data_IF_665626101021
#
_entry.id   IF_665626101021
#
_cell.length_a   1.000
_cell.length_b   1.000
_cell.length_c   1.000
_cell.angle_alpha   90.00
_cell.angle_beta   90.00
_cell.angle_gamma   90.00
#
_symmetry.space_group_name_H-M   'P 1'
#
loop_
_entity.id
_entity.type
_entity.pdbx_description
1 polymer ?
#
# COMPACT_ATOMS: atom_id res chain seq x y z
N UNK A 1 32.06 -8.28 -13.91
CA UNK A 1 31.26 -8.74 -13.69
C UNK A 1 31.03 -9.15 -11.74
N UNK A 2 32.52 -9.45 -11.35
CA UNK A 2 32.72 -10.29 -10.51
C UNK A 2 32.37 -9.60 -8.74
N UNK A 3 32.78 -8.06 -9.13
CA UNK A 3 32.67 -7.55 -7.51
C UNK A 3 31.62 -7.22 -6.69
N UNK A 4 30.50 -6.97 -7.24
CA UNK A 4 29.14 -6.68 -7.01
C UNK A 4 28.61 -7.89 -6.31
N UNK A 5 28.96 -9.24 -7.48
CA UNK A 5 28.26 -10.78 -6.68
C UNK A 5 29.23 -10.95 -5.01
N UNK A 6 30.36 -10.68 -5.16
CA UNK A 6 31.18 -10.74 -4.16
C UNK A 6 30.91 -9.48 -2.99
N UNK A 7 30.31 -8.96 -3.14
CA UNK A 7 30.14 -8.13 -2.14
C UNK A 7 29.04 -8.64 -1.22
N UNK A 8 27.90 -9.23 -2.26
CA UNK A 8 26.73 -10.01 -1.71
C UNK A 8 26.62 -11.23 -1.57
N UNK A 9 27.69 -12.04 -1.42
CA UNK A 9 28.29 -13.27 -0.80
C UNK A 9 28.55 -12.78 0.65
N UNK A 10 29.56 -11.88 0.29
CA UNK A 10 30.70 -11.77 1.57
C UNK A 10 29.24 -10.99 3.00
N UNK A 11 28.67 -9.50 2.37
CA UNK A 11 27.77 -9.80 3.32
C UNK A 11 26.40 -10.60 3.49
N UNK A 12 26.08 -11.21 2.96
CA UNK A 12 25.39 -12.64 3.27
C UNK A 12 25.78 -13.72 4.03
N UNK A 13 27.00 -14.06 3.84
CA UNK A 13 28.12 -14.80 5.02
C UNK A 13 28.31 -14.52 6.41
N UNK A 14 28.05 -12.65 6.43
CA UNK A 14 28.16 -12.08 7.24
C UNK A 14 27.22 -12.04 8.23
N UNK A 15 26.08 -12.08 7.73
CA UNK A 15 24.62 -12.08 8.29
C UNK A 15 24.76 -13.79 9.09
N UNK A 16 24.52 -14.93 8.26
CA UNK A 16 24.57 -16.18 8.48
C UNK A 16 25.72 -16.57 9.96
N UNK A 17 27.05 -16.10 10.07
CA UNK A 17 27.87 -16.44 10.68
C UNK A 17 27.80 -15.84 12.32
N UNK A 18 26.73 -14.66 12.23
CA UNK A 18 26.39 -13.96 13.37
C UNK A 18 25.54 -14.36 14.20
N UNK A 19 25.58 -14.80 15.34
CA UNK A 19 24.33 -15.50 16.14
C UNK A 19 22.97 -14.23 16.29
N UNK A 20 23.88 -13.33 16.00
CA UNK A 20 22.50 -12.24 15.89
C UNK A 20 21.36 -12.56 14.51
N UNK A 21 22.04 -13.12 13.69
CA UNK A 21 20.74 -12.98 12.52
C UNK A 21 19.95 -14.54 12.88
N UNK A 22 20.22 -15.26 13.33
CA UNK A 22 18.84 -16.07 14.28
C UNK A 22 18.21 -15.94 15.05
N UNK A 23 18.88 -15.13 16.63
CA UNK A 23 18.09 -14.24 17.24
C UNK A 23 16.85 -13.19 16.49
N UNK A 24 17.36 -12.78 15.46
CA UNK A 24 16.35 -11.67 15.10
C UNK A 24 15.05 -12.29 14.05
N UNK A 25 15.52 -13.43 13.40
CA UNK A 25 14.65 -14.63 12.59
C UNK A 25 13.66 -15.33 13.58
N UNK A 26 14.12 -15.61 15.13
CA UNK A 26 13.52 -16.25 15.82
C UNK A 26 13.02 -15.13 16.57
N UNK A 27 12.70 -14.10 16.98
CA UNK A 27 12.15 -13.08 17.67
C UNK A 27 11.47 -12.56 17.07
N UNK A 28 11.23 -12.01 15.13
CA UNK A 28 10.83 -11.62 14.15
C UNK A 28 9.10 -12.68 14.09
N UNK A 29 9.62 -14.45 14.37
CA UNK A 29 9.01 -15.34 14.14
C UNK A 29 8.13 -15.41 15.28
N UNK A 30 8.33 -14.81 16.56
CA UNK A 30 7.78 -15.23 17.90
C UNK A 30 6.74 -14.53 18.20
N UNK A 31 6.98 -12.73 17.51
CA UNK A 31 6.24 -11.77 17.91
C UNK A 31 5.14 -11.99 16.81
N UNK A 32 5.45 -12.13 15.49
CA UNK A 32 4.34 -12.49 14.27
C UNK A 32 3.42 -13.49 14.50
N UNK A 33 3.90 -15.17 14.56
CA UNK A 33 3.12 -15.99 14.67
C UNK A 33 1.80 -15.92 16.12
N UNK A 34 2.95 -15.02 17.44
CA UNK A 34 2.25 -14.89 18.76
C UNK A 34 0.98 -14.36 18.79
N UNK A 35 0.97 -13.09 17.33
CA UNK A 35 -0.16 -11.74 17.39
C UNK A 35 -0.76 -12.64 16.68
N UNK A 36 -0.26 -13.30 15.40
CA UNK A 36 -1.76 -13.95 15.01
C UNK A 36 -2.50 -15.11 15.31
N UNK A 37 -1.25 -15.88 16.33
CA UNK A 37 -2.28 -16.55 16.71
C UNK A 37 -3.51 -16.06 18.19
N UNK A 38 -3.05 -15.38 18.58
CA UNK A 38 -4.02 -14.56 19.74
C UNK A 38 -5.33 -14.47 18.80
N UNK A 39 -4.99 -13.64 17.50
CA UNK A 39 -6.39 -12.69 16.56
C UNK A 39 -7.53 -14.33 16.42
N UNK A 40 -6.62 -15.33 15.70
CA UNK A 40 -7.00 -16.83 15.01
C UNK A 40 -7.80 -17.16 15.96
N UNK A 41 -7.70 -17.41 17.05
CA UNK A 41 -8.45 -18.00 17.92
C UNK A 41 -9.54 -17.06 18.16
N UNK A 42 -9.36 -15.78 18.58
CA UNK A 42 -10.47 -15.05 19.02
C UNK A 42 -11.04 -14.79 17.60
N UNK A 43 -10.82 -14.76 16.65
CA UNK A 43 -11.96 -14.48 15.16
C UNK A 43 -12.48 -15.70 14.67
N UNK A 44 -12.15 -17.00 14.80
CA UNK A 44 -12.69 -18.19 14.76
C UNK A 44 -12.68 -18.39 13.02
N UNK A 45 -12.21 -17.71 12.25
CA UNK A 45 -12.19 -17.03 11.03
C UNK A 45 -10.38 -17.54 10.00
N UNK A 46 -10.86 -18.83 9.33
CA UNK A 46 -9.58 -19.22 8.51
C UNK A 46 -8.68 -17.87 7.69
N UNK A 47 -9.09 -16.74 8.00
CA UNK A 47 -7.89 -15.80 7.08
C UNK A 47 -6.79 -15.13 7.62
N UNK A 48 -5.94 -14.51 7.05
CA UNK A 48 -4.83 -13.99 6.84
C UNK A 48 -4.71 -12.47 6.87
N UNK A 49 -5.97 -12.17 7.16
CA UNK A 49 -5.91 -10.13 6.82
C UNK A 49 -5.38 -9.74 8.30
N UNK A 50 -5.91 -10.61 9.39
CA UNK A 50 -5.55 -10.39 10.57
C UNK A 50 -3.63 -9.67 10.68
N UNK A 51 -3.11 -10.76 10.06
CA UNK A 51 -1.75 -11.01 10.09
C UNK A 51 -0.95 -10.18 9.48
N UNK A 52 -1.60 -9.52 7.78
CA UNK A 52 -0.98 -8.34 7.07
C UNK A 52 -1.46 -7.23 7.76
N UNK A 53 -2.71 -7.01 8.44
CA UNK A 53 -3.12 -5.66 9.16
C UNK A 53 -1.79 -5.40 10.11
N UNK A 54 -1.05 -6.42 10.67
CA UNK A 54 0.01 -5.89 11.93
C UNK A 54 1.51 -5.77 11.23
N UNK A 55 1.70 -6.79 10.13
CA UNK A 55 2.75 -6.68 9.53
C UNK A 55 3.71 -5.65 9.21
N UNK A 56 3.09 -4.67 9.04
CA UNK A 56 3.65 -3.09 8.42
C UNK A 56 4.51 -2.57 9.87
N UNK A 57 3.74 -2.54 11.12
CA UNK A 57 4.00 -1.76 12.36
C UNK A 57 5.45 -3.14 13.30
N UNK A 58 5.17 -4.14 12.52
CA UNK A 58 6.28 -5.29 12.70
C UNK A 58 7.51 -4.75 12.31
N UNK A 59 7.27 -4.71 10.69
CA UNK A 59 8.61 -4.64 9.73
C UNK A 59 9.14 -3.41 9.69
N UNK A 60 8.24 -2.06 10.24
CA UNK A 60 9.30 -0.95 10.81
C UNK A 60 10.08 -1.02 11.58
N UNK A 61 9.72 -2.07 12.76
CA UNK A 61 10.73 -2.17 13.70
C UNK A 61 11.99 -3.27 13.31
N UNK A 62 11.43 -4.22 12.92
CA UNK A 62 12.81 -4.79 12.13
C UNK A 62 13.54 -4.59 11.31
N UNK A 63 13.00 -4.02 10.23
CA UNK A 63 13.64 -3.30 9.29
C UNK A 63 14.69 -2.15 9.68
N UNK A 64 14.25 -1.37 10.28
CA UNK A 64 15.27 -0.20 11.34
C UNK A 64 15.98 -0.95 12.23
N UNK A 65 15.96 -1.89 12.36
CA UNK A 65 16.67 -2.70 13.59
C UNK A 65 18.04 -3.06 12.61
N UNK A 66 17.33 -3.62 11.13
CA UNK A 66 18.59 -4.62 10.54
C UNK A 66 18.90 -3.12 9.79
N UNK A 67 18.59 -1.86 9.28
CA UNK A 67 19.40 -0.95 8.58
C UNK A 67 20.43 -0.49 9.43
N UNK A 68 19.98 -0.05 10.49
CA UNK A 68 20.63 0.66 11.37
C UNK A 68 22.51 0.67 11.09
N UNK A 69 23.20 -0.91 11.40
CA UNK A 69 24.22 -1.28 10.81
C UNK A 69 24.95 -1.36 10.15
N UNK A 70 24.39 -0.72 8.66
CA UNK A 70 24.72 -0.67 7.21
C UNK A 70 25.88 0.08 7.39
N UNK A 71 25.22 1.52 7.31
CA UNK A 71 26.64 2.15 7.10
C UNK A 71 27.54 2.71 8.62
N UNK A 72 26.23 2.87 9.65
CA UNK A 72 26.84 3.48 10.88
C UNK A 72 27.88 2.91 11.92
N UNK A 73 28.01 1.61 11.26
CA UNK A 73 29.16 0.83 11.96
C UNK A 73 30.25 0.87 11.16
N UNK A 74 30.25 0.70 9.90
CA UNK A 74 31.27 1.42 8.69
C UNK A 74 31.96 2.76 9.42
N UNK A 75 31.13 3.68 9.66
CA UNK A 75 31.36 4.91 9.97
C UNK A 75 31.91 4.86 11.36
N UNK A 76 31.54 4.13 12.35
CA UNK A 76 32.13 4.18 13.80
C UNK A 76 33.18 3.00 14.19
N UNK A 77 33.35 2.63 13.04
CA UNK A 77 34.77 1.54 13.32
C UNK A 77 35.47 2.61 12.24
N UNK A 78 35.25 3.57 11.85
CA UNK A 78 36.51 4.45 10.66
C UNK A 78 36.90 3.45 9.39
N UNK A 79 36.27 2.27 8.90
CA UNK A 79 36.45 1.35 8.04
C UNK A 79 35.60 1.67 6.47
N UNK A 80 34.85 3.11 6.41
CA UNK A 80 34.43 3.50 5.35
C UNK A 80 35.41 3.92 4.15
N UNK A 81 36.67 4.87 5.07
CA UNK A 81 37.76 4.95 3.60
C UNK A 81 38.52 3.87 3.30
N UNK A 82 38.71 2.43 3.56
CA UNK A 82 39.28 1.38 3.23
C UNK A 82 37.94 0.79 2.04
N UNK A 83 36.94 1.04 2.48
CA UNK A 83 36.07 0.39 1.47
C UNK A 83 35.75 1.56 0.33
N UNK A 84 36.20 2.54 0.61
CA UNK A 84 36.27 3.43 -0.69
C UNK A 84 37.33 3.31 -1.87
N UNK A 85 38.49 2.60 -1.24
CA UNK A 85 40.06 2.82 -2.08
C UNK A 85 39.95 1.04 -2.53
N UNK A 86 39.18 0.28 -2.86
CA UNK A 86 38.83 -0.46 -3.09
C UNK A 86 38.26 -0.05 -4.98
N UNK A 87 38.50 -0.42 -5.67
CA UNK A 87 38.47 -0.21 -7.08
C UNK A 87 36.41 -0.38 -7.64
N UNK A 88 36.07 -0.24 -6.67
CA UNK A 88 34.36 -0.46 -6.53
C UNK A 88 33.70 0.66 -6.71
N UNK A 89 32.59 0.85 -7.69
CA UNK A 89 31.87 1.88 -8.21
C UNK A 89 30.46 1.84 -6.27
N UNK A 90 30.27 3.37 -5.96
CA UNK A 90 29.59 3.90 -4.80
C UNK A 90 28.27 2.69 -5.09
N UNK A 91 27.26 2.93 -6.35
CA UNK A 91 26.42 2.49 -6.19
C UNK A 91 26.45 0.95 -6.30
N UNK A 92 27.34 0.20 -6.77
CA UNK A 92 27.66 -1.27 -6.65
C UNK A 92 27.87 -1.85 -5.08
N UNK A 93 28.53 -0.79 -4.18
CA UNK A 93 28.30 -1.12 -2.98
C UNK A 93 26.65 -1.18 -1.91
N UNK A 94 26.41 0.18 -2.57
CA UNK A 94 24.78 0.24 -2.27
C UNK A 94 23.74 -1.06 -2.33
N UNK A 95 23.67 -1.25 -4.11
CA UNK A 95 22.89 -1.75 -4.43
C UNK A 95 23.48 -3.22 -3.81
N UNK A 96 24.87 -3.80 -3.50
CA UNK A 96 25.31 -4.78 -3.11
C UNK A 96 24.80 -5.43 -1.59
N UNK A 97 24.96 -4.19 -0.58
CA UNK A 97 24.59 -4.46 0.85
C UNK A 97 23.15 -4.39 0.99
N UNK A 98 22.01 -3.44 -0.50
CA UNK A 98 20.94 -3.51 -0.31
C UNK A 98 20.29 -4.77 -0.29
N UNK A 99 20.72 -5.27 -1.38
CA UNK A 99 20.51 -6.99 -2.04
C UNK A 99 20.50 -7.86 -0.79
N UNK A 100 21.69 -8.16 -0.33
CA UNK A 100 21.89 -9.10 1.40
C UNK A 100 21.47 -9.02 2.43
N UNK A 101 20.99 -7.31 2.42
CA UNK A 101 20.13 -7.36 3.54
C UNK A 101 18.49 -7.58 3.04
N UNK A 102 17.99 -7.45 2.06
CA UNK A 102 17.17 -7.83 1.38
C UNK A 102 16.41 -9.29 1.18
N UNK A 103 17.13 -10.21 0.94
CA UNK A 103 17.78 -11.24 0.94
C UNK A 103 17.39 -11.97 2.14
N UNK A 104 17.90 -11.77 3.04
CA UNK A 104 17.62 -11.67 5.01
C UNK A 104 16.62 -11.17 5.07
N UNK A 105 15.90 -10.30 4.81
CA UNK A 105 14.67 -9.70 5.34
C UNK A 105 13.39 -10.86 4.60
N UNK A 106 13.86 -11.21 3.41
CA UNK A 106 12.72 -11.98 2.68
C UNK A 106 13.21 -13.90 3.31
N UNK A 107 14.48 -13.94 3.65
CA UNK A 107 14.40 -15.26 4.42
C UNK A 107 13.10 -15.60 5.45
N UNK A 108 13.66 -13.79 6.57
CA UNK A 108 12.56 -14.09 7.83
C UNK A 108 11.24 -14.31 7.37
N UNK A 109 10.65 -13.12 6.24
CA UNK A 109 9.72 -13.26 5.68
C UNK A 109 9.00 -14.88 5.48
N UNK A 110 10.07 -15.14 4.64
CA UNK A 110 9.79 -17.27 4.08
C UNK A 110 9.20 -17.87 5.15
N UNK A 111 9.88 -17.31 6.49
CA UNK A 111 9.88 -18.37 7.16
C UNK A 111 8.15 -18.26 8.16
N UNK A 112 7.79 -17.14 8.13
CA UNK A 112 6.20 -17.19 7.97
C UNK A 112 5.51 -17.75 7.06
N UNK A 113 5.90 -18.57 6.12
CA UNK A 113 4.90 -19.48 5.49
C UNK A 113 4.15 -20.25 6.01
N UNK A 114 4.58 -21.04 7.44
CA UNK A 114 4.15 -22.10 8.32
C UNK A 114 2.70 -21.54 8.18
N UNK A 115 2.24 -20.29 8.83
CA UNK A 115 0.92 -20.02 8.93
C UNK A 115 0.39 -20.64 7.89
N UNK A 116 0.42 -19.70 6.66
CA UNK A 116 -0.55 -20.17 5.61
C UNK A 116 -0.85 -21.46 5.44
N UNK A 117 0.59 -22.48 5.42
CA UNK A 117 0.38 -23.96 5.40
C UNK A 117 -0.88 -24.69 6.52
N UNK A 118 -0.64 -23.77 7.92
CA UNK A 118 -1.14 -24.17 9.03
C UNK A 118 -3.02 -24.15 8.72
N UNK A 119 -3.25 -22.71 8.31
CA UNK A 119 -4.52 -22.32 7.49
C UNK A 119 -5.13 -23.51 6.52
N UNK A 120 -4.36 -23.68 5.52
CA UNK A 120 -4.70 -24.58 4.31
C UNK A 120 -4.71 -25.93 5.16
N UNK A 121 -4.36 -26.64 5.78
CA UNK A 121 -4.65 -28.11 6.72
C UNK A 121 -6.09 -27.58 7.50
N UNK A 122 -6.31 -26.56 8.09
CA UNK A 122 -7.13 -26.27 9.54
C UNK A 122 -8.90 -25.92 8.55
N UNK A 123 -8.86 -25.45 7.30
CA UNK A 123 -10.01 -25.03 6.65
C UNK A 123 -9.66 -24.78 4.95
N UNK A 124 -10.51 -23.99 4.49
CA UNK A 124 -10.32 -22.92 3.28
C UNK A 124 -9.46 -22.37 3.47
N UNK A 125 -8.86 -21.39 3.54
CA UNK A 125 -8.26 -20.07 3.56
C UNK A 125 -8.69 -19.19 1.75
N UNK A 126 -8.92 -18.26 1.88
CA UNK A 126 -8.75 -17.41 0.38
C UNK A 126 -7.18 -16.85 -0.06
N UNK A 127 -6.78 -18.04 -1.22
CA UNK A 127 -5.24 -17.75 -1.32
C UNK A 127 -5.08 -16.65 -1.57
N UNK A 128 -5.64 -15.66 -2.75
CA UNK A 128 -5.78 -14.38 -3.17
C UNK A 128 -5.27 -13.48 -2.48
N UNK A 129 -5.68 -13.16 -1.08
CA UNK A 129 -5.11 -12.13 0.36
C UNK A 129 -3.53 -12.53 0.60
N UNK A 130 -3.87 -13.83 0.38
CA UNK A 130 -2.44 -14.34 1.21
C UNK A 130 -1.38 -14.26 -0.19
N UNK A 131 -1.47 -14.65 -1.52
CA UNK A 131 -0.36 -13.89 -2.53
C UNK A 131 -0.27 -12.62 -2.30
N UNK A 132 -1.14 -11.68 -2.30
CA UNK A 132 -1.47 -10.04 -2.36
C UNK A 132 -0.46 -9.80 -1.49
N UNK A 133 -1.10 -10.14 -0.24
CA UNK A 133 -0.27 -9.60 0.88
C UNK A 133 1.33 -9.76 1.18
N UNK A 134 1.56 -11.14 0.93
CA UNK A 134 2.87 -11.72 0.56
C UNK A 134 3.82 -10.62 -0.62
N UNK A 135 3.25 -10.32 -1.67
CA UNK A 135 3.88 -9.77 -2.51
C UNK A 135 4.16 -8.02 -1.67
N UNK A 136 2.68 -7.66 -1.48
CA UNK A 136 2.77 -6.36 -0.81
C UNK A 136 4.19 -6.45 0.48
N UNK A 137 4.01 -7.46 1.25
CA UNK A 137 5.16 -7.27 2.18
C UNK A 137 6.50 -7.04 1.36
N UNK A 138 6.98 -8.17 0.57
CA UNK A 138 8.03 -7.95 0.13
C UNK A 138 8.21 -6.87 -0.94
N UNK A 139 7.57 -5.87 -1.11
CA UNK A 139 7.37 -4.59 -1.40
C UNK A 139 7.68 -3.71 -0.19
N UNK A 140 6.62 -3.90 0.67
CA UNK A 140 6.84 -2.60 2.04
C UNK A 140 8.28 -3.21 2.31
N UNK A 141 9.43 -4.59 2.34
CA UNK A 141 10.49 -4.66 3.43
C UNK A 141 11.23 -3.76 2.38
N UNK A 142 11.27 -3.84 0.80
CA UNK A 142 11.76 -2.88 0.10
C UNK A 142 12.48 -1.68 -0.01
N UNK A 143 10.79 -0.95 0.61
CA UNK A 143 10.78 0.63 0.39
C UNK A 143 11.54 0.86 2.29
N UNK A 144 11.34 -0.20 3.53
CA UNK A 144 11.84 0.29 4.46
C UNK A 144 13.09 0.29 4.53
N UNK A 145 14.01 -1.25 4.17
CA UNK A 145 15.29 -1.50 3.84
C UNK A 145 16.10 0.08 3.38
N UNK A 146 15.29 0.38 1.98
CA UNK A 146 16.38 0.91 1.23
C UNK A 146 15.95 2.62 2.30
N UNK A 147 14.79 3.18 2.77
CA UNK A 147 14.89 4.13 3.76
C UNK A 147 15.70 3.77 4.71
N UNK A 148 15.85 3.09 5.62
CA UNK A 148 16.63 3.02 6.83
C UNK A 148 17.84 2.87 6.24
N UNK A 149 18.22 2.18 5.21
CA UNK A 149 19.57 2.58 4.85
C UNK A 149 20.14 3.82 4.77
N UNK A 150 19.52 4.56 3.41
CA UNK A 150 19.67 6.33 3.74
C UNK A 150 19.66 6.93 4.64
N UNK A 151 18.60 6.83 5.73
CA UNK A 151 18.87 7.22 7.49
C UNK A 151 20.31 6.46 8.04
N UNK A 152 20.69 5.22 7.64
CA UNK A 152 21.92 5.02 8.40
C UNK A 152 23.25 5.58 7.63
N UNK A 153 23.10 5.91 6.21
CA UNK A 153 24.57 6.77 6.28
C UNK A 153 24.33 8.06 6.57
N UNK A 154 23.69 8.48 7.10
CA UNK A 154 23.73 10.12 7.13
C UNK A 154 24.33 10.18 8.92
N UNK A 155 24.11 8.77 9.81
CA UNK A 155 24.49 9.25 10.95
C UNK A 155 25.99 8.20 11.52
N UNK A 156 26.74 8.22 12.65
CA UNK A 156 27.48 8.09 13.13
C UNK A 156 27.09 6.58 13.93
N UNK A 157 26.22 6.98 14.80
CA UNK A 157 25.65 6.12 15.71
C UNK A 157 24.65 5.39 15.58
N UNK A 158 24.50 4.24 15.26
CA UNK A 158 23.86 2.81 15.33
C UNK A 158 22.49 3.33 15.98
N UNK A 159 22.64 3.74 17.22
CA UNK A 159 21.21 4.26 18.03
C UNK A 159 20.30 5.45 17.30
N UNK A 160 21.35 6.18 17.31
CA UNK A 160 20.49 7.47 16.32
C UNK A 160 19.85 6.88 15.05
N UNK A 161 20.79 6.66 14.08
CA UNK A 161 20.12 5.98 13.19
C UNK A 161 19.09 4.81 13.14
N UNK A 162 18.91 3.75 14.04
CA UNK A 162 17.77 3.34 14.51
C UNK A 162 16.30 3.70 14.60
N UNK A 163 16.87 4.67 15.71
CA UNK A 163 15.53 5.84 16.25
C UNK A 163 14.96 6.66 15.26
N UNK A 164 15.91 6.88 13.82
CA UNK A 164 15.28 7.89 13.61
C UNK A 164 14.92 6.96 12.25
N UNK A 165 15.00 5.95 11.71
CA UNK A 165 14.90 4.80 10.47
C UNK A 165 12.81 4.59 11.44
N UNK A 166 13.02 4.50 12.54
CA UNK A 166 11.79 3.49 13.15
C UNK A 166 10.84 5.10 13.32
N UNK A 167 11.18 5.85 13.80
CA UNK A 167 10.39 7.54 13.84
C UNK A 167 9.66 7.82 12.46
N UNK A 168 10.80 7.39 11.42
CA UNK A 168 10.30 7.70 9.87
C UNK A 168 9.12 6.53 9.04
N UNK A 169 9.43 5.36 9.50
CA UNK A 169 8.65 4.57 9.39
C UNK A 169 7.69 4.46 9.76
N UNK A 170 7.58 4.82 11.20
CA UNK A 170 6.28 5.16 12.23
C UNK A 170 5.43 6.21 11.52
N UNK A 171 6.14 7.58 11.24
CA UNK A 171 5.55 8.23 10.62
C UNK A 171 5.03 8.57 8.95
N UNK A 172 5.39 7.20 8.21
CA UNK A 172 4.82 7.01 6.78
C UNK A 172 3.74 5.97 7.23
N UNK A 173 3.92 5.26 8.16
CA UNK A 173 2.46 4.33 8.38
C UNK A 173 1.33 4.87 9.31
N UNK A 174 1.43 6.05 9.50
CA UNK A 174 0.75 6.59 10.33
C UNK A 174 -0.13 7.88 9.34
N UNK A 175 0.53 8.62 8.99
CA UNK A 175 0.29 8.98 7.41
C UNK A 175 -0.86 8.10 6.54
N UNK A 176 -0.71 6.89 6.69
CA UNK A 176 -1.91 6.27 5.69
C UNK A 176 -3.09 5.49 6.65
N UNK A 177 -2.94 6.40 7.81
CA UNK A 177 -4.32 5.50 8.54
C UNK A 177 -5.15 6.60 8.68
N UNK A 178 -6.68 6.02 8.41
CA UNK A 178 -8.08 7.14 7.95
C UNK A 178 -8.35 7.86 9.13
N UNK A 179 -7.97 7.64 10.08
CA UNK A 179 -8.24 8.33 11.51
C UNK A 179 -7.08 9.71 11.49
N UNK A 180 -6.13 9.31 10.97
CA UNK A 180 -5.10 10.23 10.82
C UNK A 180 -5.24 11.25 9.82
N UNK A 181 -5.72 10.92 8.86
CA UNK A 181 -5.85 11.68 7.65
C UNK A 181 -7.57 12.63 8.26
N UNK A 182 -8.51 11.94 8.38
CA UNK A 182 -9.85 12.49 9.14
C UNK A 182 -9.41 13.66 10.01
N UNK A 183 -8.51 13.23 11.26
CA UNK A 183 -8.28 14.82 11.85
C UNK A 183 -7.43 15.45 11.42
N UNK A 184 -6.51 15.19 10.34
CA UNK A 184 -5.70 16.36 9.26
C UNK A 184 -6.65 16.93 8.46
N UNK A 185 -7.43 16.14 7.74
CA UNK A 185 -8.11 16.85 6.86
C UNK A 185 -9.68 17.96 7.90
N UNK A 186 -9.79 17.50 9.01
CA UNK A 186 -10.16 18.81 10.07
C UNK A 186 -9.77 19.74 10.13
N UNK A 187 -8.56 19.84 10.07
CA UNK A 187 -7.68 21.15 10.09
C UNK A 187 -7.97 21.75 8.88
N UNK A 188 -7.39 21.38 7.90
CA UNK A 188 -7.07 21.70 6.55
C UNK A 188 -7.21 20.74 5.98
N UNK A 189 -8.69 21.20 4.93
CA UNK A 189 -9.39 20.59 3.85
C UNK A 189 -8.49 19.85 2.88
N UNK A 190 -8.74 18.58 3.13
CA UNK A 190 -7.52 17.58 1.43
C UNK A 190 -6.44 17.15 1.56
N UNK A 191 -5.92 18.13 2.51
CA UNK A 191 -4.46 18.00 2.99
C UNK A 191 -4.34 16.19 3.96
N UNK A 192 -4.96 16.00 4.84
CA UNK A 192 -4.94 14.47 5.70
C UNK A 192 -5.04 13.71 4.32
N UNK A 193 -6.28 13.87 3.71
CA UNK A 193 -6.06 12.50 2.36
C UNK A 193 -5.00 12.64 1.51
N UNK A 194 -4.84 13.89 0.80
CA UNK A 194 -3.30 14.48 -0.32
C UNK A 194 -2.73 12.88 0.82
N UNK A 195 -1.92 13.21 1.99
CA UNK A 195 -1.11 12.45 2.61
C UNK A 195 -0.80 10.81 3.03
N UNK A 196 -2.16 10.90 2.76
CA UNK A 196 -2.45 9.27 2.96
C UNK A 196 -2.40 8.55 1.60
N UNK A 197 -2.60 9.60 0.49
CA UNK A 197 -2.72 9.03 -1.24
C UNK A 197 -1.33 9.45 -1.23
N UNK A 198 -0.57 9.81 -1.08
CA UNK A 198 0.71 10.06 -1.78
C UNK A 198 2.10 9.55 -0.75
N UNK A 199 2.07 9.67 1.05
CA UNK A 199 2.87 8.86 1.89
C UNK A 199 2.14 7.78 2.59
N UNK A 200 0.98 7.32 2.25
CA UNK A 200 0.71 6.49 3.27
C UNK A 200 1.11 5.06 3.12
N UNK A 201 1.86 4.60 4.10
CA UNK A 201 2.24 3.29 3.58
C UNK A 201 0.89 2.30 3.67
N UNK A 202 0.05 2.65 5.06
CA UNK A 202 -0.87 1.75 5.20
C UNK A 202 -2.00 1.95 4.31
N UNK A 203 -2.40 2.61 3.46
CA UNK A 203 -3.55 2.84 2.66
C UNK A 203 -2.99 1.59 1.51
N UNK A 204 -1.80 2.43 0.49
CA UNK A 204 -1.15 1.17 -0.65
C UNK A 204 -1.30 -0.33 0.00
N UNK A 205 -0.50 -0.64 1.28
CA UNK A 205 -0.34 -2.50 2.36
C UNK A 205 -2.11 -2.15 1.91
N UNK A 206 -2.85 -2.08 2.86
CA UNK A 206 -4.04 -2.72 2.61
C UNK A 206 -4.89 -3.17 1.61
N UNK A 207 -4.42 -2.25 -0.09
CA UNK A 207 -4.88 -3.19 -1.25
C UNK A 207 -4.48 -4.40 -1.42
N UNK A 208 -3.34 -4.25 -1.38
CA UNK A 208 -2.50 -6.26 -1.09
C UNK A 208 -3.17 -7.04 -0.18
N UNK A 209 -3.52 -6.79 1.18
CA UNK A 209 -3.62 -7.31 2.15
C UNK A 209 -5.56 -8.19 1.70
N UNK A 210 -6.15 -6.87 0.75
CA UNK A 210 -7.27 -7.57 0.44
C UNK A 210 -7.12 -8.56 -1.01
N UNK A 211 -5.92 -8.72 -1.38
CA UNK A 211 -5.86 -9.28 -2.63
C UNK A 211 -5.48 -8.59 -3.73
N UNK A 212 -5.58 -7.57 -3.71
CA UNK A 212 -6.24 -6.69 -5.40
C UNK A 212 -4.63 -6.37 -5.52
N UNK A 213 -4.07 -6.39 -6.51
CA UNK A 213 -3.15 -5.95 -6.97
C UNK A 213 -3.09 -4.78 -7.63
N UNK A 214 -3.32 -3.41 -7.28
CA UNK A 214 -3.01 -2.33 -8.11
C UNK A 214 -1.68 -1.82 -8.51
N UNK A 215 -1.27 -1.60 -10.27
CA UNK A 215 -0.28 -1.46 -10.36
C UNK A 215 0.62 -0.04 -9.70
N UNK A 216 -0.22 1.14 -9.71
CA UNK A 216 -0.10 2.30 -9.06
C UNK A 216 0.20 1.91 -7.61
N UNK A 217 0.09 1.44 -7.01
CA UNK A 217 0.23 0.64 -5.54
C UNK A 217 2.15 0.01 -5.30
N UNK A 218 2.58 -0.86 -6.79
CA UNK A 218 3.72 -1.39 -7.22
C UNK A 218 4.41 -0.10 -7.36
N UNK A 219 3.80 0.55 -8.14
CA UNK A 219 4.95 1.63 -8.82
C UNK A 219 4.78 2.58 -7.41
N UNK A 220 4.22 2.72 -6.61
CA UNK A 220 4.49 3.61 -5.18
C UNK A 220 5.67 2.99 -4.03
N UNK A 221 5.57 1.94 -4.12
CA UNK A 221 6.76 1.52 -3.47
C UNK A 221 7.76 0.80 -4.20
N UNK A 222 8.01 0.76 -5.44
CA UNK A 222 9.09 0.73 -6.18
C UNK A 222 10.05 2.14 -6.47
N UNK A 223 8.90 3.29 -6.66
CA UNK A 223 9.68 4.47 -6.78
C UNK A 223 10.14 5.09 -5.79
N UNK A 224 9.54 5.24 -4.19
CA UNK A 224 10.54 5.53 -2.67
C UNK A 224 11.45 4.64 -2.83
N UNK A 225 11.52 3.27 -3.26
CA UNK A 225 12.75 2.17 -3.10
C UNK A 225 13.74 2.85 -4.07
N UNK A 226 13.65 3.11 -4.69
CA UNK A 226 14.72 3.55 -5.92
C UNK A 226 15.15 4.83 -5.68
N UNK A 227 14.28 5.99 -5.28
CA UNK A 227 14.67 7.27 -4.50
C UNK A 227 15.37 7.09 -3.25
N UNK A 228 15.14 6.38 -2.16
CA UNK A 228 15.94 6.24 -0.92
C UNK A 228 17.17 5.59 -1.84
N UNK A 229 17.32 4.36 -2.53
CA UNK A 229 18.79 4.08 -2.98
C UNK A 229 19.65 5.17 -3.61
N UNK A 230 18.85 6.08 -4.20
CA UNK A 230 19.67 7.46 -5.34
C UNK A 230 19.90 7.95 -3.96
N UNK A 231 19.01 8.12 -3.28
CA UNK A 231 19.74 9.87 -1.86
C UNK A 231 21.00 8.68 -1.20
N UNK A 232 21.15 7.53 -1.02
CA UNK A 232 21.92 6.56 -0.10
C UNK A 232 23.57 6.88 -1.27
N UNK A 233 22.93 7.02 -2.62
CA UNK A 233 24.64 6.84 -3.26
C UNK A 233 25.17 8.42 -3.32
N UNK A 234 24.07 9.03 -3.32
CA UNK A 234 25.05 10.51 -3.44
C UNK A 234 25.12 10.86 -2.09
N UNK A 235 24.52 10.12 -1.10
CA UNK A 235 24.89 10.69 0.55
C UNK A 235 26.87 10.08 0.59
N UNK A 236 27.02 9.18 0.32
CA UNK A 236 28.48 8.49 -0.17
C UNK A 236 29.28 9.04 -1.13
N UNK A 237 28.88 9.81 -2.33
CA UNK A 237 29.40 10.35 -3.22
C UNK A 237 29.82 12.01 -2.49
N UNK A 238 28.68 12.18 -1.29
CA UNK A 238 29.00 13.50 -0.34
C UNK A 238 30.00 13.38 0.20
N UNK A 239 30.85 12.49 0.56
CA UNK A 239 31.75 11.96 1.82
C UNK A 239 33.13 12.70 0.59
N UNK A 240 32.60 11.94 -0.21
CA UNK A 240 34.13 12.05 -1.62
C UNK A 240 33.99 13.34 -1.92
N UNK A 241 33.43 14.39 -1.88
CA UNK A 241 33.08 15.48 -2.74
C UNK A 241 32.41 16.41 -1.97
N UNK A 242 34.18 17.22 -1.21
CA UNK A 242 33.76 17.95 -0.64
C UNK A 242 33.21 19.72 -1.02
N UNK A 243 33.15 19.93 -1.91
CA UNK A 243 32.83 20.72 -2.48
C UNK A 243 31.17 21.00 -3.12
N UNK A 244 30.72 19.94 -3.09
CA UNK A 244 29.06 19.66 -3.33
C UNK A 244 28.39 20.04 -2.37
N UNK A 245 29.01 19.74 -1.04
CA UNK A 245 28.06 19.68 0.07
C UNK A 245 26.62 20.47 0.27
N UNK A 246 26.95 22.17 -0.42
CA UNK A 246 25.77 22.86 -0.61
C UNK A 246 24.97 23.04 -1.13
N UNK A 247 24.57 21.97 -1.61
CA UNK A 247 23.45 21.75 -2.89
C UNK A 247 23.01 20.72 -2.48
N UNK A 248 23.73 19.35 -1.84
CA UNK A 248 23.40 18.20 -1.89
C UNK A 248 22.12 18.06 -0.77
N UNK A 249 22.09 19.00 0.37
CA UNK A 249 20.51 18.59 1.02
C UNK A 249 19.49 18.78 0.40
N UNK A 250 19.37 20.00 -0.49
CA UNK A 250 18.52 20.40 -1.30
C UNK A 250 18.06 19.79 -2.55
N UNK A 251 19.46 18.88 -3.13
CA UNK A 251 19.04 17.99 -4.08
C UNK A 251 18.35 16.84 -3.39
N UNK A 252 18.57 16.06 -2.18
CA UNK A 252 17.79 14.74 -1.51
C UNK A 252 16.20 15.31 -1.18
N UNK A 253 16.30 16.48 -0.87
CA UNK A 253 14.71 17.31 -0.95
C UNK A 253 13.91 17.14 -2.40
N UNK A 254 14.50 17.62 -3.16
CA UNK A 254 13.57 17.57 -4.21
C UNK A 254 14.11 16.58 -4.72
N UNK A 255 14.07 15.15 -4.74
CA UNK A 255 14.42 13.98 -5.13
C UNK A 255 13.15 13.91 -4.51
N UNK A 256 12.98 13.55 -3.44
CA UNK A 256 11.63 13.15 -2.72
C UNK A 256 10.87 13.47 -2.34
N UNK A 257 10.70 15.07 -2.93
CA UNK A 257 9.50 15.94 -3.53
C UNK A 257 9.24 15.21 -5.13
N UNK A 258 10.32 15.14 -5.53
CA UNK A 258 9.93 14.90 -7.07
C UNK A 258 8.91 13.30 -7.12
N UNK A 259 9.30 12.26 -6.31
CA UNK A 259 8.57 11.17 -5.72
C UNK A 259 7.52 11.24 -5.11
N UNK A 260 7.29 12.15 -4.65
CA UNK A 260 5.87 12.93 -3.99
C UNK A 260 4.93 13.09 -4.79
N UNK A 261 5.78 14.02 -5.68
CA UNK A 261 4.90 14.78 -7.05
C UNK A 261 3.99 13.23 -8.31
N UNK A 262 5.81 12.73 -8.56
CA UNK A 262 5.03 11.85 -9.24
C UNK A 262 4.32 10.84 -9.13
N UNK A 263 4.00 10.16 -7.89
CA UNK A 263 3.28 9.19 -7.09
C UNK A 263 1.78 10.14 -7.05
N UNK A 264 1.68 11.23 -6.71
CA UNK A 264 0.63 11.66 -6.81
C UNK A 264 -0.25 11.65 -7.64
N UNK A 265 0.62 12.17 -8.66
CA UNK A 265 0.20 11.69 -10.15
C UNK A 265 -0.22 10.26 -10.56
N UNK A 266 0.34 9.87 -10.35
CA UNK A 266 0.20 7.88 -10.78
C UNK A 266 -0.70 7.62 -10.20
N UNK A 267 -1.43 8.30 -9.37
CA UNK A 267 -2.59 7.59 -8.77
C UNK A 267 -3.65 7.51 -9.44
N UNK A 268 -3.88 8.62 -9.98
CA UNK A 268 -5.05 9.77 -11.04
C UNK A 268 -5.01 8.45 -12.04
N UNK A 269 -3.74 7.66 -12.54
CA UNK A 269 -3.76 7.11 -13.64
C UNK A 269 -4.49 5.65 -13.90
N UNK A 270 -5.35 5.30 -14.62
CA UNK A 270 -6.08 4.26 -14.21
C UNK A 270 -5.31 3.01 -14.85
N UNK A 271 -3.63 2.59 -14.72
CA UNK A 271 -2.71 1.84 -15.15
C UNK A 271 -2.92 0.18 -15.15
N UNK A 272 -4.13 0.08 -14.71
CA UNK A 272 -4.48 -1.30 -14.39
C UNK A 272 -3.88 -2.05 -12.83
N UNK A 273 -5.19 -2.91 -12.80
CA UNK A 273 -5.75 -3.64 -11.86
C UNK A 273 -5.84 -5.17 -11.46
N UNK A 274 -5.28 -6.08 -10.59
CA UNK A 274 -5.12 -7.44 -10.89
C UNK A 274 -5.91 -7.63 -9.43
N UNK A 275 -7.31 -8.17 -9.22
CA UNK A 275 -7.88 -9.01 -8.36
C UNK A 275 -7.34 -10.63 -8.85
N UNK A 276 -6.28 -11.04 -7.47
CA UNK A 276 -6.44 -12.39 -7.09
C UNK A 276 -7.47 -13.17 -6.11
N UNK A 277 -8.76 -12.28 -4.91
CA UNK A 277 -9.40 -13.05 -4.67
C UNK A 277 -10.06 -14.23 -5.37
N UNK A 278 -10.52 -15.16 -4.81
CA UNK A 278 -11.23 -16.42 -5.17
C UNK A 278 -12.31 -16.01 -5.90
N UNK A 279 -12.99 -15.37 -5.17
CA UNK A 279 -14.85 -14.63 -6.02
C UNK A 279 -14.68 -13.64 -6.91
N UNK A 280 -13.38 -13.07 -6.95
CA UNK A 280 -13.05 -11.53 -8.06
C UNK A 280 -14.03 -10.67 -7.34
N UNK A 281 -13.83 -10.49 -5.77
CA UNK A 281 -15.04 -9.51 -5.45
C UNK A 281 -14.34 -8.35 -6.12
N UNK A 282 -13.36 -7.63 -6.37
CA UNK A 282 -13.30 -6.16 -7.08
C UNK A 282 -12.91 -6.35 -8.79
N UNK A 283 -13.23 -7.91 -9.22
CA UNK A 283 -13.18 -7.48 -10.61
C UNK A 283 -14.16 -8.24 -11.58
N UNK A 284 -14.81 -8.57 -12.37
CA UNK A 284 -16.09 -9.11 -13.16
C UNK A 284 -15.99 -10.58 -12.83
N UNK A 285 -16.42 -11.19 -12.21
CA UNK A 285 -16.70 -13.09 -11.90
C UNK A 285 -16.72 -13.59 -13.58
N UNK A 286 -16.27 -15.23 -13.75
CA UNK A 286 -16.67 -15.53 -15.16
C UNK A 286 -17.71 -15.65 -15.06
N UNK A 287 -18.71 -16.20 -14.17
CA UNK A 287 -20.08 -16.48 -14.31
C UNK A 287 -20.98 -14.84 -15.05
N UNK A 288 -20.88 -13.83 -14.12
CA UNK A 288 -20.87 -12.74 -14.96
C UNK A 288 -20.36 -11.96 -16.37
N UNK A 289 -19.03 -12.33 -16.53
CA UNK A 289 -18.83 -12.15 -17.56
C UNK A 289 -19.85 -13.12 -19.16
N UNK A 290 -20.07 -14.40 -18.20
CA UNK A 290 -20.77 -15.17 -19.54
C UNK A 290 -22.10 -15.18 -19.72
N UNK A 291 -22.96 -14.28 -18.65
CA UNK A 291 -24.16 -13.36 -18.56
C UNK A 291 -23.95 -12.24 -20.16
N UNK A 292 -22.77 -11.55 -19.32
CA UNK A 292 -22.56 -9.88 -20.64
C UNK A 292 -22.39 -10.35 -21.83
N UNK A 293 -21.28 -11.40 -22.15
CA UNK A 293 -21.21 -12.01 -23.62
C UNK A 293 -22.70 -12.64 -24.07
N UNK A 294 -23.56 -12.75 -23.61
CA UNK A 294 -24.84 -13.69 -24.02
C UNK A 294 -26.06 -12.20 -24.08
N UNK A 295 -25.62 -11.11 -23.83
CA UNK A 295 -26.71 -9.68 -23.63
C UNK A 295 -27.53 -9.80 -24.77
N UNK A 296 -28.33 -10.26 -25.01
CA UNK A 296 -29.77 -10.15 -26.18
C UNK A 296 -29.67 -8.33 -26.08
N UNK A 297 -29.98 -7.57 -25.08
CA UNK A 297 -30.93 -6.47 -25.17
C UNK A 297 -29.95 -5.36 -24.63
N UNK A 298 -30.25 -3.81 -24.96
CA UNK A 298 -29.09 -3.10 -24.00
C UNK A 298 -29.64 -2.40 -23.05
N UNK A 299 -28.83 -2.62 -22.11
CA UNK A 299 -29.07 -2.33 -20.21
C UNK A 299 -27.95 -0.91 -20.47
N UNK A 300 -28.62 -0.02 -19.49
CA UNK A 300 -27.79 0.92 -19.28
C UNK A 300 -28.13 1.22 -17.81
N UNK A 301 -26.83 0.88 -17.03
CA UNK A 301 -26.76 1.55 -15.29
C UNK A 301 -26.63 2.78 -14.82
N UNK A 302 -27.11 3.27 -14.13
CA UNK A 302 -26.61 4.99 -13.87
C UNK A 302 -26.16 4.64 -12.23
N UNK A 303 -24.84 5.06 -11.92
CA UNK A 303 -24.59 5.13 -10.98
C UNK A 303 -24.35 6.41 -9.97
N UNK A 304 -25.81 6.77 -9.08
CA UNK A 304 -25.37 7.83 -8.42
C UNK A 304 -24.92 8.33 -7.08
N UNK A 305 -23.59 8.43 -7.27
CA UNK A 305 -22.80 9.03 -6.16
C UNK A 305 -22.49 10.13 -6.14
N UNK A 306 -22.65 10.71 -4.48
CA UNK A 306 -22.20 12.26 -4.32
C UNK A 306 -20.50 12.03 -4.63
N UNK A 307 -19.95 13.80 -4.88
CA UNK A 307 -18.65 14.03 -5.22
C UNK A 307 -17.32 13.12 -4.17
N UNK A 308 -16.37 12.52 -4.61
CA UNK A 308 -15.42 12.24 -3.38
C UNK A 308 -15.14 12.94 -2.53
N UNK A 309 -15.08 14.27 -2.27
CA UNK A 309 -15.18 15.57 -1.55
C UNK A 309 -15.89 15.75 -0.45
N UNK A 310 -17.29 14.85 -0.34
CA UNK A 310 -18.07 14.98 0.71
C UNK A 310 -18.29 13.55 0.70
N UNK A 311 -17.68 12.60 0.58
CA UNK A 311 -17.74 11.30 0.95
C UNK A 311 -17.07 10.91 2.36
N UNK A 312 -17.26 10.67 3.45
CA UNK A 312 -16.19 9.85 4.26
C UNK A 312 -15.33 9.30 3.78
N UNK A 313 -14.62 9.68 4.63
CA UNK A 313 -13.14 9.38 4.55
C UNK A 313 -13.08 7.36 4.18
N UNK A 314 -13.47 6.45 4.87
CA UNK A 314 -14.07 5.46 4.79
C UNK A 314 -14.44 4.72 3.07
N UNK A 315 -15.58 5.47 2.74
CA UNK A 315 -16.10 5.46 1.16
C UNK A 315 -15.64 5.87 0.13
N UNK A 316 -14.29 7.18 0.52
CA UNK A 316 -13.77 7.88 -0.52
C UNK A 316 -13.12 7.07 -1.96
N UNK A 317 -12.45 5.32 -1.52
CA UNK A 317 -12.13 4.49 -2.43
C UNK A 317 -13.22 4.11 -3.38
N UNK A 318 -14.73 3.94 -2.63
CA UNK A 318 -16.21 3.43 -2.91
C UNK A 318 -16.31 3.84 -4.44
N UNK A 319 -16.37 5.14 -5.08
CA UNK A 319 -16.87 5.60 -6.18
C UNK A 319 -15.59 4.94 -7.27
N UNK A 320 -14.37 4.84 -7.34
CA UNK A 320 -13.46 4.51 -7.95
C UNK A 320 -13.98 2.76 -8.08
N UNK A 321 -13.85 2.03 -6.76
CA UNK A 321 -13.71 0.81 -7.15
C UNK A 321 -15.60 0.44 -8.09
N UNK A 322 -16.84 0.85 -7.52
CA UNK A 322 -17.94 1.14 -8.37
C UNK A 322 -17.69 0.92 -10.04
N UNK A 323 -17.50 2.20 -10.36
CA UNK A 323 -16.42 2.54 -11.74
C UNK A 323 -15.95 1.58 -12.40
N UNK A 324 -14.98 1.24 -11.78
CA UNK A 324 -13.61 0.28 -12.51
C UNK A 324 -14.79 -1.19 -12.93
N UNK A 325 -16.08 -1.43 -12.00
CA UNK A 325 -16.62 -2.80 -12.23
C UNK A 325 -17.41 -2.88 -13.36
N UNK A 326 -18.35 -1.27 -13.28
CA UNK A 326 -19.05 -1.20 -14.35
C UNK A 326 -18.33 -1.04 -15.91
N UNK A 327 -16.87 -0.15 -15.91
CA UNK A 327 -16.37 0.03 -17.03
C UNK A 327 -15.63 -1.22 -17.49
N UNK A 328 -15.36 -2.28 -16.82
CA UNK A 328 -14.85 -3.67 -16.95
C UNK A 328 -16.16 -4.32 -17.46
N UNK A 329 -17.63 -4.21 -16.99
CA UNK A 329 -18.55 -4.63 -17.86
C UNK A 329 -18.92 -3.96 -19.03
N UNK A 330 -18.94 -2.71 -19.22
CA UNK A 330 -18.87 -1.98 -20.41
C UNK A 330 -17.89 -2.65 -21.69
N UNK A 331 -16.52 -2.80 -21.23
CA UNK A 331 -15.79 -3.42 -22.10
C UNK A 331 -16.47 -4.71 -22.66
N UNK A 332 -17.12 -5.49 -22.15
CA UNK A 332 -17.36 -7.06 -22.14
C UNK A 332 -18.53 -7.28 -23.23
N UNK A 333 -19.11 -5.91 -22.83
CA UNK A 333 -20.47 -5.73 -24.01
C UNK A 333 -21.01 -4.87 -24.31
N UNK A 334 -20.64 -4.89 -26.34
CA UNK A 334 -21.53 -3.03 -26.55
C UNK A 334 -22.82 -2.66 -26.41
N UNK A 335 -23.77 -3.39 -25.58
CA UNK A 335 -25.00 -3.61 -25.36
C UNK A 335 -25.22 -3.06 -23.75
N UNK A 336 -23.96 -3.26 -23.01
CA UNK A 336 -23.65 -2.30 -21.72
C UNK A 336 -23.41 -1.18 -22.02
N UNK A 337 -24.16 -0.08 -21.39
CA UNK A 337 -23.53 1.49 -21.04
C UNK A 337 -23.96 1.48 -19.86
N UNK A 338 -23.01 2.69 -19.31
CA UNK A 338 -22.92 3.18 -18.03
C UNK A 338 -23.57 4.64 -17.64
N UNK A 339 -23.67 5.60 -16.93
CA UNK A 339 -23.40 6.89 -16.47
C UNK A 339 -23.25 6.97 -14.94
N UNK A 340 -22.21 7.61 -14.77
CA UNK A 340 -22.38 8.05 -12.93
C UNK A 340 -22.54 9.50 -13.41
N UNK A 341 -23.40 9.60 -12.01
CA UNK A 341 -23.85 11.31 -12.19
C UNK A 341 -23.93 11.65 -9.97
N UNK A 342 -23.67 12.68 -10.24
CA UNK A 342 -23.60 13.16 -9.29
C UNK A 342 -24.85 14.10 -8.81
N UNK A 343 -25.84 13.24 -7.68
CA UNK A 343 -27.48 14.09 -7.22
C UNK A 343 -27.12 15.43 -7.38
N UNK A 344 -26.20 15.92 -6.28
CA UNK A 344 -25.67 17.50 -5.93
C UNK A 344 -25.65 18.44 -7.45
N UNK A 345 -25.15 17.70 -8.37
CA UNK A 345 -24.57 18.67 -9.61
C UNK A 345 -26.15 19.16 -10.05
N UNK A 346 -27.16 17.76 -9.48
CA UNK A 346 -28.35 18.23 -10.85
C UNK A 346 -29.37 18.58 -9.55
N UNK A 347 -29.99 19.57 -8.93
CA UNK A 347 -30.54 19.89 -7.74
C UNK A 347 -32.38 19.63 -8.04
N UNK A 348 -32.30 20.09 -9.49
CA UNK A 348 -33.57 20.34 -10.68
C UNK A 348 -34.44 18.60 -10.05
N UNK A 349 -33.40 17.79 -9.94
CA UNK A 349 -33.99 16.04 -10.36
C UNK A 349 -33.87 15.61 -9.03
N UNK A 350 -33.50 16.38 -7.69
CA UNK A 350 -33.80 15.47 -6.67
C UNK A 350 -35.19 14.86 -6.04
N UNK A 351 -35.81 15.60 -6.39
CA UNK A 351 -37.32 15.07 -6.31
C UNK A 351 -38.08 14.30 -6.68
N UNK A 352 -37.00 14.08 -7.73
CA UNK A 352 -37.55 12.77 -8.99
C UNK A 352 -36.86 11.76 -8.70
N UNK A 353 -35.35 11.80 -8.09
CA UNK A 353 -34.36 10.60 -7.60
C UNK A 353 -35.08 10.47 -6.68
N UNK A 354 -35.77 10.95 -5.57
CA UNK A 354 -36.17 10.37 -4.23
C UNK A 354 -37.70 9.84 -4.38
N UNK A 355 -38.17 9.93 -5.46
CA UNK A 355 -39.60 9.16 -6.09
C UNK A 355 -39.01 7.96 -6.61
N UNK A 356 -38.05 7.91 -6.92
CA UNK A 356 -37.41 6.32 -7.46
C UNK A 356 -37.01 5.69 -6.32
N UNK A 357 -36.33 6.43 -5.35
CA UNK A 357 -35.93 5.27 -4.23
C UNK A 357 -34.22 5.85 -4.31
N UNK A 358 -34.02 7.06 -4.69
CA UNK A 358 -32.26 6.63 -4.52
C UNK A 358 -32.67 8.24 -3.17
N UNK A 359 -32.80 7.89 -2.38
CA UNK A 359 -32.35 8.40 -1.18
C UNK A 359 -30.94 9.07 -0.86
N UNK A 360 -30.60 9.95 -0.08
CA UNK A 360 -29.58 9.80 0.82
C UNK A 360 -29.76 9.40 2.07
N UNK A 361 -28.67 8.68 2.55
CA UNK A 361 -27.77 7.70 4.11
C UNK A 361 -27.55 8.75 4.50
N UNK A 362 -27.38 8.70 6.16
CA UNK A 362 -26.61 9.24 6.77
C UNK A 362 -25.19 8.72 7.10
N UNK A 363 -24.16 9.01 7.00
CA UNK A 363 -22.81 8.77 6.95
C UNK A 363 -21.95 9.25 8.19
N UNK A 364 -21.70 8.82 9.51
CA UNK A 364 -21.02 9.15 10.28
C UNK A 364 -19.46 9.82 9.74
N UNK A 365 -19.35 11.08 9.93
CA UNK A 365 -18.17 11.60 9.89
C UNK A 365 -16.94 11.91 10.81
N UNK A 366 -15.82 12.31 11.49
CA UNK A 366 -15.47 13.01 12.63
C UNK A 366 -14.79 14.10 12.13
N UNK A 367 -15.11 15.26 12.14
CA UNK A 367 -14.82 16.81 11.83
C UNK A 367 -14.48 17.50 12.75
N UNK A 368 -13.26 17.81 13.10
CA UNK A 368 -12.95 19.29 14.31
C UNK A 368 -13.53 19.20 15.88
N UNK A 369 -13.94 17.74 16.44
CA UNK A 369 -13.83 17.38 17.51
C UNK A 369 -16.06 17.28 17.48
N UNK A 370 -16.56 17.26 16.10
CA UNK A 370 -17.85 16.71 16.48
C UNK A 370 -17.91 15.13 15.57
N UNK A 371 -18.80 14.91 15.95
CA UNK A 371 -19.49 13.16 14.94
C UNK A 371 -20.37 13.91 14.50
N UNK A 372 -19.99 14.73 13.21
CA UNK A 372 -21.15 15.49 12.03
C UNK A 372 -21.71 14.02 11.16
N UNK A 373 -22.69 14.32 10.97
CA UNK A 373 -23.74 13.71 10.33
C UNK A 373 -23.81 14.35 8.89
N UNK A 374 -23.17 13.70 8.04
CA UNK A 374 -23.11 14.04 6.32
C UNK A 374 -23.96 12.71 5.94
N UNK A 375 -25.35 13.56 5.04
CA UNK A 375 -26.16 12.83 3.85
C UNK A 375 -25.26 13.15 2.63
N UNK A 376 -25.39 11.58 2.14
CA UNK A 376 -24.20 11.33 1.09
C UNK A 376 -25.51 10.41 0.19
N UNK A 377 -25.07 10.88 -0.82
CA UNK A 377 -25.95 9.58 -2.31
C UNK A 377 -24.52 8.35 -2.57
N UNK A 378 -25.07 7.27 -2.65
CA UNK A 378 -24.40 6.10 -3.18
C UNK A 378 -25.77 5.12 -3.21
N UNK A 379 -26.12 4.92 -4.85
CA UNK A 379 -26.97 3.84 -5.37
C UNK A 379 -26.99 3.46 -6.64
N UNK A 380 -27.67 2.47 -7.17
CA UNK A 380 -27.48 2.16 -8.60
C UNK A 380 -28.59 1.75 -9.15
N UNK A 381 -28.89 2.51 -10.25
CA UNK A 381 -30.16 2.23 -11.03
C UNK A 381 -30.09 1.76 -12.36
N UNK A 382 -30.44 0.20 -12.28
CA UNK A 382 -30.32 -0.80 -13.76
C UNK A 382 -31.64 -0.51 -14.60
N UNK A 383 -31.80 0.37 -15.80
CA UNK A 383 -32.32 0.07 -16.70
C UNK A 383 -32.46 -0.70 -17.54
N UNK A 384 -33.57 -1.37 -18.43
CA UNK A 384 -33.40 -2.41 -19.22
C UNK A 384 -34.69 -1.73 -20.25
N UNK A 385 -34.89 -1.88 -21.32
CA UNK A 385 -36.21 -1.22 -22.29
C UNK A 385 -37.19 -0.60 -21.62
N UNK A 386 -38.20 -0.30 -22.32
CA UNK A 386 -38.89 0.13 -21.50
C UNK A 386 -39.44 0.01 -20.29
N UNK A 387 -39.05 -1.00 -19.34
CA UNK A 387 -39.42 -1.38 -18.06
C UNK A 387 -38.87 -0.53 -17.21
N UNK A 388 -39.84 -0.27 -15.56
CA UNK A 388 -39.61 -0.01 -14.94
C UNK A 388 -37.76 -0.40 -13.97
N UNK A 389 -36.88 1.01 -13.98
CA UNK A 389 -35.57 0.70 -13.34
C UNK A 389 -35.83 0.21 -12.30
N UNK A 390 -34.69 -1.08 -11.87
CA UNK A 390 -34.29 -1.42 -10.91
C UNK A 390 -33.79 -0.57 -9.50
N UNK A 391 -33.34 -0.32 -8.54
CA UNK A 391 -33.09 0.46 -7.93
C UNK A 391 -32.50 -0.46 -6.66
N UNK A 392 -30.52 -0.68 -7.01
CA UNK A 392 -30.14 -0.60 -5.42
C UNK A 392 -30.15 0.15 -4.98
N UNK A 393 -30.00 0.56 -3.86
CA UNK A 393 -30.16 1.17 -3.05
C UNK A 393 -29.42 1.24 -1.81
N UNK A 394 -28.05 2.17 -1.19
CA UNK A 394 -27.05 1.90 -0.59
C UNK A 394 -26.16 1.12 -0.37
N UNK A 395 -25.30 1.69 -1.71
CA UNK A 395 -24.21 0.59 -2.22
C UNK A 395 -22.80 1.35 -1.17
N UNK A 396 -22.39 0.06 -0.25
CA UNK A 396 -21.26 0.32 0.43
C UNK A 396 -20.21 -0.29 0.58
N UNK A 397 -18.84 -0.48 1.26
CA UNK A 397 -17.78 -0.98 0.75
C UNK A 397 -18.12 -2.71 1.24
N UNK A 398 -18.86 -3.17 2.02
CA UNK A 398 -19.39 -4.03 2.35
C UNK A 398 -19.90 -4.56 1.34
N UNK A 399 -20.96 -3.82 0.32
CA UNK A 399 -22.19 -4.35 -0.31
C UNK A 399 -21.12 -4.71 -1.61
N UNK A 400 -20.04 -4.80 -2.35
CA UNK A 400 -19.68 -4.47 -3.20
C UNK A 400 -19.44 -5.87 -3.76
N UNK A 401 -18.83 -7.01 -2.65
CA UNK A 401 -18.89 -8.16 -3.48
C UNK A 401 -20.38 -9.01 -3.92
N UNK A 402 -21.06 -8.61 -3.38
CA UNK A 402 -22.86 -8.81 -3.64
C UNK A 402 -23.50 -7.98 -5.10
N UNK A 403 -22.59 -7.36 -5.78
CA UNK A 403 -23.06 -6.39 -6.60
C UNK A 403 -23.41 -6.70 -8.24
N UNK A 404 -22.52 -7.86 -8.41
CA UNK A 404 -22.79 -9.22 -9.56
C UNK A 404 -23.80 -10.08 -9.03
#
# INVERSE_FOLDING_TARGET
>A
MNAFLHIIGRELRSYFNSPIAYCFIVVFLLVTCGLFMTTFFLAGVATMRPFFSSLPLILIIFESALTMRLWAEERKNGTLPLLFSLPTKSTALVLGKYLSAFIFSLLALASTLVIPVMLMALGRPDVGPILGGYLGAVLLIAFLLAMGMSISAFFKDQIVAFIISLVAGFACFLAGLEFISAFIDGWVPGLGTFLRDTIGIGSHFNSFSKGVIDLSDFLYFFSFAAIFLIINVFTLEGYLRYKAQRGFALGCILLVATGVLINGILRDVNIGRVDLTEEKIFTVSPATKRVFERLKVPIKVTYYVSPKEKLPTPMKDMPRDVADILEELSRLSPKFSYKIVHPEDVPDQIEDLHKKGITPFSAQTIEQDALNIKRIYSAISVGYLDKKEEIIPQVVPDSLGSLE
#
